data_IF_019251247538
#
_entry.id   IF_019251247538
#
_cell.length_a   1.000
_cell.length_b   1.000
_cell.length_c   1.000
_cell.angle_alpha   90.00
_cell.angle_beta   90.00
_cell.angle_gamma   90.00
#
_symmetry.space_group_name_H-M   'P 1'
#
loop_
_entity.id
_entity.type
_entity.pdbx_description
1 polymer ?
#
# COMPACT_ATOMS: atom_id res chain seq x y z
N UNK A 1 -18.47 -16.28 12.28
CA UNK A 1 -17.04 -16.15 11.95
C UNK A 1 -16.95 -14.54 11.51
N UNK A 2 -17.49 -14.60 10.60
CA UNK A 2 -18.27 -12.88 10.22
C UNK A 2 -18.90 -12.03 10.65
N UNK A 3 -19.94 -12.55 11.34
CA UNK A 3 -20.60 -11.80 12.24
C UNK A 3 -20.36 -10.95 13.47
N UNK A 4 -19.11 -11.73 13.71
CA UNK A 4 -18.55 -11.35 15.72
C UNK A 4 -17.87 -9.85 14.93
N UNK A 5 -17.62 -10.19 14.06
CA UNK A 5 -16.11 -8.58 13.82
C UNK A 5 -17.36 -7.70 13.14
N UNK A 6 -18.12 -8.13 11.92
CA UNK A 6 -18.78 -6.98 11.22
C UNK A 6 -19.96 -6.44 11.81
N UNK A 7 -20.57 -7.23 12.66
CA UNK A 7 -22.32 -6.88 13.16
C UNK A 7 -22.46 -6.69 14.66
N UNK A 8 -21.35 -6.65 15.43
CA UNK A 8 -20.73 -6.11 16.48
C UNK A 8 -20.16 -4.51 17.22
N UNK A 9 -21.17 -3.89 17.53
CA UNK A 9 -20.70 -2.16 17.81
C UNK A 9 -19.66 -2.09 18.64
N UNK A 10 -18.82 -2.99 19.28
CA UNK A 10 -17.43 -2.99 19.63
C UNK A 10 -16.28 -3.21 19.24
N UNK A 11 -16.74 -3.87 17.73
CA UNK A 11 -15.81 -3.84 16.40
C UNK A 11 -15.81 -2.93 15.58
N UNK A 12 -16.88 -2.49 15.31
CA UNK A 12 -17.60 -2.01 14.04
C UNK A 12 -16.15 -0.59 13.71
N UNK A 13 -15.86 0.34 14.51
CA UNK A 13 -14.70 1.17 14.22
C UNK A 13 -13.61 0.20 13.57
N UNK A 14 -13.58 -0.39 14.11
CA UNK A 14 -12.10 -1.31 13.55
C UNK A 14 -12.12 -2.34 12.15
N UNK A 15 -13.49 -2.78 12.30
CA UNK A 15 -13.94 -3.48 11.23
C UNK A 15 -14.31 -2.43 9.54
N UNK A 16 -15.01 -1.54 9.74
CA UNK A 16 -15.16 -0.53 8.80
C UNK A 16 -14.95 0.29 8.28
N UNK A 17 -13.89 0.81 9.26
CA UNK A 17 -12.99 2.06 9.28
C UNK A 17 -11.64 1.89 9.08
N UNK A 18 -11.15 0.47 9.67
CA UNK A 18 -9.92 0.14 9.66
C UNK A 18 -9.98 -0.93 8.11
N UNK A 19 -11.42 -1.04 7.03
CA UNK A 19 -11.76 -1.63 6.27
C UNK A 19 -11.19 -0.27 5.40
N UNK A 20 -12.05 0.47 5.31
CA UNK A 20 -11.88 1.56 4.60
C UNK A 20 -10.55 2.16 4.56
N UNK A 21 -9.44 2.12 5.56
CA UNK A 21 -8.26 2.64 5.55
C UNK A 21 -7.49 1.84 4.75
N UNK A 22 -7.81 0.77 4.41
CA UNK A 22 -6.85 -0.51 3.70
C UNK A 22 -7.26 -0.51 2.35
N UNK A 23 -8.40 -0.21 1.88
CA UNK A 23 -8.95 0.27 0.46
C UNK A 23 -8.32 1.43 -0.46
N UNK A 24 -8.32 2.57 1.14
CA UNK A 24 -8.07 3.87 0.41
C UNK A 24 -6.26 3.85 0.43
N UNK A 25 -5.67 2.65 1.30
CA UNK A 25 -4.33 2.93 0.88
C UNK A 25 -4.07 2.10 -0.42
N UNK A 26 -4.39 0.88 -0.47
CA UNK A 26 -4.61 0.33 -1.48
C UNK A 26 -4.70 1.17 -2.90
N UNK A 27 -5.67 1.97 -2.93
CA UNK A 27 -6.22 3.16 -3.83
C UNK A 27 -4.64 4.19 -4.52
N UNK A 28 -4.34 4.51 -3.45
CA UNK A 28 -3.12 5.37 -3.27
C UNK A 28 -2.10 4.63 -3.72
N UNK A 29 -2.01 3.56 -3.38
CA UNK A 29 -0.48 2.29 -4.27
C UNK A 29 -0.76 2.22 -5.53
N UNK A 30 -1.98 2.25 -5.93
CA UNK A 30 -2.37 1.74 -7.55
C UNK A 30 -1.82 3.24 -8.50
N UNK A 31 -2.26 4.47 -7.86
CA UNK A 31 -1.96 5.95 -8.36
C UNK A 31 -0.49 5.51 -8.65
N UNK A 32 0.21 5.44 -7.53
CA UNK A 32 1.51 5.26 -7.49
C UNK A 32 2.32 4.51 -8.68
N UNK A 33 1.63 3.85 -8.72
CA UNK A 33 2.01 2.55 -9.47
C UNK A 33 1.97 3.08 -10.44
N UNK A 34 0.42 3.43 -11.38
CA UNK A 34 0.20 4.01 -12.81
C UNK A 34 1.29 5.35 -12.96
N UNK A 35 1.55 6.58 -11.92
CA UNK A 35 3.15 7.16 -11.89
C UNK A 35 4.18 6.53 -12.47
N UNK A 36 4.63 5.55 -11.69
CA UNK A 36 5.67 5.22 -12.07
C UNK A 36 5.92 4.35 -13.29
N UNK A 37 4.58 3.90 -13.61
CA UNK A 37 4.43 3.38 -15.36
C UNK A 37 4.31 4.22 -16.29
N UNK A 38 4.05 5.40 -16.14
CA UNK A 38 4.48 6.72 -16.84
C UNK A 38 5.99 7.30 -16.99
N UNK A 39 6.50 7.02 -15.38
CA UNK A 39 8.23 7.42 -15.26
C UNK A 39 8.85 6.68 -16.43
N UNK A 40 8.40 4.98 -16.28
CA UNK A 40 9.22 4.07 -16.63
C UNK A 40 9.14 4.03 -18.55
N UNK A 41 8.08 4.46 -18.86
CA UNK A 41 7.80 5.25 -20.33
C UNK A 41 8.79 6.33 -20.97
N UNK A 42 8.97 7.13 -20.02
CA UNK A 42 9.68 8.27 -20.70
C UNK A 42 11.23 8.04 -20.00
N UNK A 43 11.81 7.14 -19.31
CA UNK A 43 12.98 6.49 -18.93
C UNK A 43 13.23 5.97 -19.72
N UNK A 44 12.82 5.13 -20.34
CA UNK A 44 13.17 4.45 -21.89
C UNK A 44 13.03 4.84 -23.01
N UNK A 45 12.15 6.18 -22.95
CA UNK A 45 12.42 6.95 -24.26
C UNK A 45 13.60 7.70 -24.05
N UNK A 46 13.92 7.87 -23.10
CA UNK A 46 15.23 8.75 -23.13
C UNK A 46 16.60 7.82 -23.20
N UNK A 47 16.30 6.55 -22.53
CA UNK A 47 17.05 5.31 -23.31
C UNK A 47 17.53 5.10 -24.55
N UNK A 48 16.87 4.96 -25.20
CA UNK A 48 16.09 4.99 -26.60
C UNK A 48 16.74 5.57 -27.29
N UNK A 49 16.46 7.06 -27.18
CA UNK A 49 16.63 8.30 -28.04
C UNK A 49 18.49 8.98 -27.46
N UNK A 50 19.21 7.84 -26.60
CA UNK A 50 20.31 8.24 -26.10
C UNK A 50 21.45 9.30 -27.35
N UNK A 51 20.94 8.36 -28.55
CA UNK A 51 21.71 8.47 -29.86
C UNK A 51 21.90 10.04 -30.19
N UNK A 52 20.69 10.54 -29.70
CA UNK A 52 20.56 12.34 -29.74
C UNK A 52 21.08 12.94 -29.18
N UNK A 53 21.60 12.15 -28.04
CA UNK A 53 22.80 13.25 -27.11
C UNK A 53 24.39 13.16 -27.54
N UNK A 54 24.50 12.67 -28.61
CA UNK A 54 26.17 11.93 -29.37
C UNK A 54 26.74 13.47 -29.16
N UNK A 55 25.92 14.20 -29.23
CA UNK A 55 27.02 15.75 -29.63
C UNK A 55 27.10 16.88 -28.52
N UNK A 56 26.38 16.04 -27.57
CA UNK A 56 25.88 16.94 -25.70
C UNK A 56 25.97 16.00 -24.83
N UNK A 57 26.71 15.39 -24.32
CA UNK A 57 26.32 14.17 -23.53
C UNK A 57 26.18 14.45 -22.21
N UNK A 58 26.42 15.66 -21.99
CA UNK A 58 26.13 16.58 -20.63
C UNK A 58 24.80 16.46 -20.35
N UNK A 59 23.92 16.90 -21.39
CA UNK A 59 22.55 17.10 -21.29
C UNK A 59 21.64 16.10 -21.24
N UNK A 60 22.23 15.02 -21.80
CA UNK A 60 21.98 13.53 -20.80
C UNK A 60 21.94 12.85 -20.38
N UNK A 61 23.18 13.15 -19.61
CA UNK A 61 23.55 12.94 -18.54
C UNK A 61 22.74 13.26 -17.09
N UNK A 62 22.04 14.67 -17.44
CA UNK A 62 21.62 15.16 -16.75
C UNK A 62 20.46 15.37 -16.49
N UNK A 63 19.80 14.91 -17.57
CA UNK A 63 18.45 14.30 -17.92
C UNK A 63 18.10 13.17 -16.85
N UNK A 64 19.27 11.64 -17.25
CA UNK A 64 19.35 11.06 -16.86
C UNK A 64 18.97 11.31 -14.99
N UNK A 65 19.76 11.88 -14.71
CA UNK A 65 20.46 11.75 -13.15
C UNK A 65 18.81 12.69 -12.45
N UNK A 66 17.62 13.65 -13.61
CA UNK A 66 16.88 14.38 -13.13
C UNK A 66 15.55 13.42 -13.19
N UNK A 67 15.58 12.59 -13.96
CA UNK A 67 14.51 11.72 -14.03
C UNK A 67 14.80 10.37 -12.89
N UNK A 68 15.99 10.10 -12.20
CA UNK A 68 16.58 9.08 -11.20
C UNK A 68 15.85 10.02 -9.70
N UNK A 69 16.60 11.13 -9.73
CA UNK A 69 16.63 11.33 -8.39
C UNK A 69 16.51 12.76 -7.95
N UNK A 70 15.94 13.71 -8.97
CA UNK A 70 15.54 15.11 -8.77
C UNK A 70 14.19 15.11 -7.98
N UNK A 71 14.21 16.47 -6.89
CA UNK A 71 13.56 16.70 -6.39
C UNK A 71 12.61 17.62 -6.88
N UNK A 72 12.85 18.22 -7.79
CA UNK A 72 12.29 19.41 -8.63
C UNK A 72 10.61 19.70 -8.48
N UNK A 73 10.24 18.21 -8.99
CA UNK A 73 8.15 18.12 -8.58
C UNK A 73 7.81 18.79 -7.57
N UNK A 74 8.97 18.28 -6.20
CA UNK A 74 8.14 19.16 -4.99
C UNK A 74 9.12 20.11 -4.73
N UNK A 75 9.95 20.49 -5.38
CA UNK A 75 10.37 21.93 -5.14
C UNK A 75 9.71 23.13 -5.74
N UNK A 76 9.12 22.89 -6.89
CA UNK A 76 8.15 23.51 -7.57
C UNK A 76 6.60 23.45 -7.12
N UNK A 77 6.14 22.95 -5.96
CA UNK A 77 4.81 22.78 -5.66
C UNK A 77 3.98 21.50 -6.13
N UNK A 78 4.47 20.71 -6.65
CA UNK A 78 3.65 19.19 -6.82
C UNK A 78 3.40 19.43 -8.43
N UNK A 79 3.85 20.41 -9.15
CA UNK A 79 3.70 20.58 -10.90
C UNK A 79 4.95 19.74 -11.27
N UNK A 80 4.79 19.49 -12.67
CA UNK A 80 5.54 19.03 -13.77
C UNK A 80 5.30 17.53 -13.27
N UNK A 81 6.69 17.14 -13.90
CA UNK A 81 6.80 14.97 -14.00
C UNK A 81 7.64 14.25 -12.40
N UNK A 82 7.25 13.85 -12.09
CA UNK A 82 7.62 13.58 -10.66
C UNK A 82 8.65 12.56 -11.11
N UNK A 83 10.40 12.65 -10.44
CA UNK A 83 11.08 11.27 -10.80
C UNK A 83 10.63 10.45 -9.83
N UNK A 84 11.48 9.29 -10.38
CA UNK A 84 11.97 7.71 -9.43
C UNK A 84 11.48 8.04 -8.19
N UNK A 85 12.58 8.94 -7.45
CA UNK A 85 12.74 8.76 -6.18
C UNK A 85 10.99 9.33 -5.35
N UNK A 86 10.78 10.32 -5.93
CA UNK A 86 9.76 11.26 -5.45
C UNK A 86 8.49 10.07 -5.03
N UNK A 87 8.29 9.01 -6.34
CA UNK A 87 7.57 8.00 -6.64
C UNK A 87 7.72 7.15 -5.51
N UNK A 88 8.57 6.69 -5.54
CA UNK A 88 9.32 5.39 -4.91
C UNK A 88 9.34 5.69 -3.63
N UNK A 89 9.56 6.48 -2.55
CA UNK A 89 9.97 7.20 -1.36
C UNK A 89 8.44 6.95 -0.96
N UNK A 90 7.49 7.76 -0.75
CA UNK A 90 5.72 7.48 -0.32
C UNK A 90 5.48 6.28 -0.88
N UNK A 91 5.77 5.45 -2.32
CA UNK A 91 5.41 4.38 -2.20
C UNK A 91 5.58 3.25 -1.28
N UNK A 92 6.92 3.02 -1.25
CA UNK A 92 7.73 2.11 -0.26
C UNK A 92 7.03 2.61 1.28
N UNK A 93 7.18 3.65 1.81
CA UNK A 93 6.27 4.21 3.14
C UNK A 93 5.55 3.84 3.24
N UNK A 94 3.95 4.20 2.07
CA UNK A 94 2.49 3.05 2.23
C UNK A 94 2.87 2.19 2.07
N UNK A 95 3.35 1.19 1.42
CA UNK A 95 3.51 -0.37 1.48
C UNK A 95 3.96 -0.74 2.54
N UNK A 96 4.53 -0.38 3.13
CA UNK A 96 5.18 -0.91 4.14
C UNK A 96 4.23 -0.54 5.76
N UNK A 97 3.68 0.91 5.99
CA UNK A 97 2.75 0.70 6.48
C UNK A 97 1.46 -0.21 6.21
N UNK A 98 1.00 -0.07 5.39
CA UNK A 98 -0.09 -0.87 4.86
C UNK A 98 0.25 -2.18 5.32
N UNK A 99 1.09 -2.70 5.15
CA UNK A 99 1.47 -4.83 5.11
C UNK A 99 1.65 -4.87 6.66
N UNK A 100 1.97 -3.51 7.91
CA UNK A 100 1.51 -3.53 9.55
C UNK A 100 0.21 -3.59 9.48
N UNK A 101 -0.38 -2.74 9.08
CA UNK A 101 -1.59 -2.52 9.19
C UNK A 101 -2.58 -3.65 8.86
N UNK A 102 -2.11 -3.91 8.24
CA UNK A 102 -3.05 -5.03 7.91
C UNK A 102 -3.21 -6.41 8.30
N UNK A 103 -1.47 -6.40 9.13
CA UNK A 103 -1.30 -7.61 10.39
C UNK A 103 -1.91 -7.30 11.50
N UNK A 104 -2.01 -6.03 12.11
CA UNK A 104 -3.05 -5.47 13.09
C UNK A 104 -4.33 -5.55 13.00
N UNK A 105 -5.12 -5.44 11.54
CA UNK A 105 -6.10 -5.26 11.41
C UNK A 105 -6.74 -7.03 11.44
N UNK A 106 -6.25 -8.00 10.69
CA UNK A 106 -6.16 -9.45 11.04
C UNK A 106 -6.08 -9.93 12.47
N UNK A 107 -5.48 -9.38 13.62
CA UNK A 107 -5.01 -9.55 14.79
C UNK A 107 -6.75 -9.20 15.36
N UNK A 108 -6.72 -7.92 15.33
CA UNK A 108 -7.93 -7.51 15.83
C UNK A 108 -9.40 -8.56 15.24
N UNK A 109 -9.90 -8.81 14.24
CA UNK A 109 -10.28 -9.87 13.66
C UNK A 109 -10.43 -11.30 14.25
N UNK A 110 -9.02 -11.57 14.51
CA UNK A 110 -8.99 -12.84 15.16
C UNK A 110 -9.24 -12.58 16.84
N UNK A 111 -9.06 -12.10 17.54
CA UNK A 111 -9.86 -11.34 18.72
C UNK A 111 -11.05 -11.47 18.80
N UNK A 112 -11.43 -10.42 17.83
CA UNK A 112 -13.41 -10.49 17.72
C UNK A 112 -13.96 -11.60 17.69
N UNK A 113 -13.27 -12.60 16.84
CA UNK A 113 -13.73 -14.19 16.70
C UNK A 113 -13.99 -14.97 18.18
N UNK A 114 -12.19 -14.86 18.92
CA UNK A 114 -12.11 -15.79 19.93
C UNK A 114 -13.13 -15.35 20.79
N UNK A 115 -13.35 -13.79 21.77
CA UNK A 115 -14.39 -13.52 22.40
C UNK A 115 -15.57 -13.90 21.99
N UNK A 116 -15.90 -13.75 20.74
CA UNK A 116 -17.74 -14.04 19.91
C UNK A 116 -17.54 -15.32 20.41
N UNK A 117 -16.86 -16.36 20.35
CA UNK A 117 -17.14 -17.47 20.84
C UNK A 117 -16.82 -18.45 21.71
N UNK A 118 -16.08 -18.05 22.86
CA UNK A 118 -15.62 -18.54 23.88
C UNK A 118 -16.95 -18.67 24.76
N UNK A 119 -18.26 -17.80 24.68
CA UNK A 119 -19.02 -17.92 25.61
C UNK A 119 -19.99 -19.18 25.01
N UNK A 120 -20.11 -19.38 23.77
CA UNK A 120 -20.63 -20.21 23.12
C UNK A 120 -20.03 -21.82 23.32
N UNK A 121 -19.22 -21.59 23.29
CA UNK A 121 -18.35 -22.91 23.47
C UNK A 121 -18.45 -23.67 24.84
N UNK A 122 -18.52 -22.47 26.07
CA UNK A 122 -18.71 -22.69 27.39
C UNK A 122 -19.98 -23.28 27.68
N UNK A 123 -20.98 -23.24 26.50
CA UNK A 123 -22.13 -23.37 27.04
C UNK A 123 -22.81 -24.64 26.05
N UNK A 124 -22.48 -25.48 25.43
CA UNK A 124 -22.66 -26.99 24.69
C UNK A 124 -22.70 -27.31 25.80
N UNK A 125 -24.12 -28.10 25.83
CA UNK A 125 -24.70 -28.86 26.59
C UNK A 125 -24.00 -30.51 26.40
N UNK A 126 -23.41 -31.07 24.98
CA UNK A 126 -22.47 -31.82 24.70
C UNK A 126 -21.28 -32.07 24.62
N UNK A 127 -20.33 -32.46 25.00
CA UNK A 127 -18.65 -32.50 24.82
C UNK A 127 -18.99 -33.21 23.29
N UNK A 128 -18.36 -32.75 22.06
CA UNK A 128 -18.41 -33.38 20.77
C UNK A 128 -16.44 -33.67 21.00
N UNK A 129 -16.18 -34.53 21.34
CA UNK A 129 -14.79 -34.94 20.90
C UNK A 129 -14.54 -35.15 19.79
N UNK A 130 -13.04 -34.47 19.77
CA UNK A 130 -12.39 -34.21 18.30
C UNK A 130 -12.16 -32.50 18.40
N UNK A 131 -12.35 -31.11 19.25
CA UNK A 131 -12.04 -30.17 18.95
C UNK A 131 -10.60 -29.71 19.37
N UNK A 132 -9.54 -30.79 19.53
CA UNK A 132 -8.24 -30.93 19.46
C UNK A 132 -7.83 -31.57 18.54
N UNK A 133 -8.19 -31.78 17.26
CA UNK A 133 -7.82 -32.22 16.27
C UNK A 133 -7.60 -31.88 14.84
#
# INVERSE_FOLDING_TARGET
MLRSYYRTKEWALWAYGGGAVLIFSIWMQVQMTVALNTWYGKFYDLLQNSADYVDKPQEGITSFYQQLISLDYVNNGLEGDPSFLVIATPYVLLATLTSWFTSIYGLRWRQAMTWGYIPRWRNVEEEIEGASQ
#
